data_IF_506494371451
#
_entry.id   IF_506494371451
#
_cell.length_a   1.000
_cell.length_b   1.000
_cell.length_c   1.000
_cell.angle_alpha   90.00
_cell.angle_beta   90.00
_cell.angle_gamma   90.00
#
_symmetry.space_group_name_H-M   'P 1'
#
loop_
_entity.id
_entity.type
_entity.pdbx_description
1 polymer ?
#
# COMPACT_ATOMS: atom_id res chain seq x y z
N UNK A 1 42.13 23.40 31.17
CA UNK A 1 42.15 22.07 30.59
C UNK A 1 40.95 21.77 30.53
N UNK A 2 40.53 21.89 31.58
CA UNK A 2 39.20 21.32 32.31
C UNK A 2 38.00 21.87 31.81
N UNK A 3 37.65 23.17 31.56
CA UNK A 3 36.56 24.08 31.13
C UNK A 3 36.02 23.83 29.74
N UNK A 4 36.59 22.77 28.77
CA UNK A 4 36.11 22.78 27.34
C UNK A 4 35.36 21.28 27.42
N UNK A 5 35.31 20.56 28.58
CA UNK A 5 34.70 19.20 28.53
C UNK A 5 33.39 19.30 29.20
N UNK A 6 32.91 20.45 29.77
CA UNK A 6 31.44 20.16 30.06
C UNK A 6 30.37 20.87 29.35
N UNK A 7 30.84 21.48 28.14
CA UNK A 7 29.84 21.83 27.12
C UNK A 7 29.34 20.86 25.73
N UNK A 8 30.32 19.79 25.87
CA UNK A 8 30.01 18.33 24.97
C UNK A 8 28.76 17.44 25.26
N UNK A 9 28.07 17.87 26.95
CA UNK A 9 26.92 17.15 27.29
C UNK A 9 25.49 17.77 26.87
N UNK A 10 25.41 19.09 26.26
CA UNK A 10 23.92 19.96 25.77
C UNK A 10 23.66 18.58 24.37
N UNK A 11 22.68 17.94 24.10
CA UNK A 11 21.74 16.94 23.04
C UNK A 11 22.11 15.66 22.96
N UNK A 12 22.64 15.23 24.06
CA UNK A 12 21.60 13.57 23.99
C UNK A 12 20.61 13.59 24.12
N UNK A 13 19.43 13.96 23.48
CA UNK A 13 18.14 13.62 23.77
C UNK A 13 18.45 11.83 23.69
N UNK A 14 18.25 11.43 25.27
CA UNK A 14 17.84 10.19 25.51
C UNK A 14 16.61 10.06 24.86
N UNK A 15 16.39 9.52 23.20
CA UNK A 15 14.63 8.85 23.28
C UNK A 15 14.69 7.97 23.48
N UNK A 16 13.65 7.76 24.41
CA UNK A 16 13.13 6.19 25.12
C UNK A 16 13.01 5.76 23.49
N UNK A 17 13.77 4.34 24.08
CA UNK A 17 13.52 3.31 22.75
C UNK A 17 12.14 2.22 22.72
N UNK A 18 11.12 2.80 22.84
CA UNK A 18 9.83 2.03 22.67
C UNK A 18 10.05 0.41 22.09
N UNK A 19 9.47 -0.54 23.15
CA UNK A 19 9.42 -2.42 22.70
C UNK A 19 8.21 -1.86 21.75
N UNK A 20 8.20 -1.88 19.96
CA UNK A 20 6.81 -1.93 19.77
C UNK A 20 6.63 -3.01 19.09
N UNK A 21 5.41 -3.65 18.82
CA UNK A 21 4.94 -4.86 18.33
C UNK A 21 3.66 -4.35 16.95
N UNK A 22 4.45 -4.63 15.78
CA UNK A 22 3.34 -4.76 14.76
C UNK A 22 2.92 -6.04 14.47
N UNK A 23 1.49 -6.00 13.95
CA UNK A 23 1.21 -7.30 13.80
C UNK A 23 0.74 -7.23 12.50
N UNK A 24 1.08 -8.31 11.43
CA UNK A 24 1.39 -8.56 10.00
C UNK A 24 0.40 -9.51 9.71
N UNK A 25 -0.76 -9.49 9.32
CA UNK A 25 -1.92 -10.50 8.65
C UNK A 25 -0.96 -10.83 7.12
N UNK A 26 -0.43 -11.70 6.86
CA UNK A 26 0.39 -11.96 5.51
C UNK A 26 -0.62 -12.80 4.89
N UNK A 27 -1.53 -11.93 4.23
CA UNK A 27 -2.80 -12.48 3.54
C UNK A 27 -2.69 -11.62 1.37
N UNK A 28 -2.04 -10.62 1.53
CA UNK A 28 -1.33 -9.93 0.07
C UNK A 28 0.01 -9.64 0.55
N UNK A 29 0.68 -9.34 -0.93
CA UNK A 29 1.94 -8.81 -1.42
C UNK A 29 2.11 -7.36 -0.88
N UNK A 30 1.05 -6.37 -0.76
CA UNK A 30 0.91 -5.41 -0.90
C UNK A 30 0.67 -4.82 0.28
N UNK A 31 -0.11 -5.51 1.23
CA UNK A 31 -0.71 -5.58 2.52
C UNK A 31 0.83 -5.64 3.72
N UNK A 32 1.65 -6.66 3.14
CA UNK A 32 2.69 -7.26 4.16
C UNK A 32 3.84 -5.75 3.58
N UNK A 33 3.93 -5.38 2.56
CA UNK A 33 4.88 -4.49 2.04
C UNK A 33 4.46 -2.64 2.91
N UNK A 34 3.26 -2.61 3.16
CA UNK A 34 2.93 -1.85 3.91
C UNK A 34 3.03 -2.07 4.93
N UNK A 35 2.71 -3.36 5.82
CA UNK A 35 3.42 -3.26 7.66
C UNK A 35 4.39 -3.28 7.43
N UNK A 36 5.70 -4.06 6.67
CA UNK A 36 6.80 -4.03 6.95
C UNK A 36 7.55 -2.65 6.64
N UNK A 37 6.83 -1.71 6.05
CA UNK A 37 7.39 -0.43 5.96
C UNK A 37 7.31 0.59 7.17
N UNK A 38 5.94 0.17 7.68
CA UNK A 38 5.84 0.76 9.29
C UNK A 38 6.87 0.17 9.93
N UNK A 39 7.12 -1.17 10.44
CA UNK A 39 8.23 -1.74 11.08
C UNK A 39 9.48 -0.77 10.71
N UNK A 40 9.92 -0.82 9.54
CA UNK A 40 11.06 -0.80 9.43
C UNK A 40 11.51 1.39 9.33
N UNK A 41 10.38 1.95 9.08
CA UNK A 41 10.48 3.43 9.78
C UNK A 41 10.70 3.46 11.11
N UNK A 42 9.71 2.66 11.98
CA UNK A 42 9.79 2.56 13.37
C UNK A 42 10.95 2.68 13.97
N UNK A 43 11.70 0.94 13.51
CA UNK A 43 13.11 0.88 13.61
C UNK A 43 14.27 1.62 13.61
N UNK A 44 14.15 2.59 12.12
CA UNK A 44 14.85 3.93 11.76
C UNK A 44 14.51 4.84 12.66
N UNK A 45 13.33 5.01 13.19
CA UNK A 45 13.50 6.25 13.99
C UNK A 45 14.42 5.59 15.34
N UNK A 46 14.89 4.61 15.99
CA UNK A 46 15.39 3.83 16.85
C UNK A 46 14.73 3.21 18.18
N UNK A 47 13.51 2.82 17.56
CA UNK A 47 13.13 1.87 18.55
C UNK A 47 13.14 0.31 18.49
N UNK A 48 13.09 -0.53 19.77
CA UNK A 48 13.04 -2.04 19.15
C UNK A 48 11.62 -2.64 18.82
N UNK A 49 11.57 -3.12 17.40
CA UNK A 49 10.61 -3.48 16.63
C UNK A 49 10.63 -5.12 16.72
N UNK A 50 9.68 -5.33 16.19
CA UNK A 50 8.93 -6.72 16.75
C UNK A 50 8.22 -7.01 15.61
N UNK A 51 7.58 -7.77 14.36
CA UNK A 51 6.94 -7.97 13.63
C UNK A 51 6.20 -9.46 14.10
N UNK A 52 5.48 -9.87 13.90
CA UNK A 52 4.70 -11.01 13.84
C UNK A 52 4.10 -10.92 12.54
N UNK A 53 4.52 -11.87 11.73
CA UNK A 53 4.18 -11.98 10.46
C UNK A 53 3.25 -13.28 10.59
N UNK A 54 1.92 -13.14 10.60
CA UNK A 54 1.15 -13.93 10.79
C UNK A 54 0.49 -14.56 9.35
N UNK A 55 1.08 -15.78 9.00
CA UNK A 55 1.09 -16.24 7.65
C UNK A 55 -0.71 -16.74 7.17
N UNK A 56 -1.31 -16.38 5.99
CA UNK A 56 -2.31 -16.87 5.34
C UNK A 56 -1.59 -17.16 4.00
N UNK A 57 -1.50 -15.84 3.02
CA UNK A 57 -0.72 -16.34 2.00
C UNK A 57 0.82 -16.68 2.01
N UNK A 58 1.10 -17.99 1.34
CA UNK A 58 2.67 -18.05 1.26
C UNK A 58 3.71 -16.86 0.57
N UNK A 59 2.68 -16.68 -0.62
CA UNK A 59 3.35 -16.22 -1.72
C UNK A 59 4.14 -14.31 -1.04
N UNK A 60 5.31 -14.11 -1.57
CA UNK A 60 5.97 -12.52 -1.61
C UNK A 60 6.55 -12.71 -0.61
N UNK A 61 7.44 -11.59 -0.29
CA UNK A 61 8.19 -11.21 1.01
C UNK A 61 7.82 -10.67 2.26
N UNK A 62 8.18 -10.61 3.17
CA UNK A 62 7.20 -10.08 4.74
C UNK A 62 7.19 -8.63 4.42
N UNK A 63 7.97 -7.99 3.60
CA UNK A 63 8.08 -6.40 3.50
C UNK A 63 8.91 -5.60 4.40
N UNK A 64 9.32 -6.07 5.60
CA UNK A 64 10.52 -5.42 6.73
C UNK A 64 12.17 -6.44 6.52
N UNK A 65 12.85 -5.53 6.71
CA UNK A 65 14.16 -6.06 6.81
C UNK A 65 14.83 -5.40 8.11
N UNK A 66 14.09 -4.73 8.58
CA UNK A 66 15.14 -4.03 9.95
C UNK A 66 14.09 -4.72 11.70
N UNK A 67 12.73 -5.14 11.24
CA UNK A 67 12.10 -5.43 12.80
C UNK A 67 12.87 -6.94 13.08
N UNK A 68 12.78 -7.88 14.41
CA UNK A 68 12.63 -8.93 14.64
C UNK A 68 10.93 -9.64 14.15
N UNK A 69 11.37 -10.83 13.19
CA UNK A 69 10.82 -11.30 12.86
C UNK A 69 10.00 -12.67 13.35
N UNK A 70 8.71 -12.69 14.40
CA UNK A 70 8.19 -13.74 14.76
C UNK A 70 7.03 -14.64 13.72
N UNK A 71 7.52 -15.75 13.31
CA UNK A 71 6.46 -15.98 11.99
C UNK A 71 5.74 -17.24 12.46
N UNK A 72 4.34 -17.24 12.30
CA UNK A 72 3.42 -18.01 12.29
C UNK A 72 2.70 -18.50 11.30
N UNK A 73 2.85 -20.25 11.19
CA UNK A 73 2.51 -20.79 9.88
C UNK A 73 0.79 -20.62 9.87
N UNK A 74 0.43 -20.41 8.54
CA UNK A 74 -1.16 -21.10 8.34
C UNK A 74 -1.38 -22.47 9.35
N UNK A 75 -2.77 -22.11 9.52
CA UNK A 75 -3.16 -23.82 10.58
C UNK A 75 -3.49 -24.00 9.31
N UNK A 76 -3.81 -25.40 9.35
CA UNK A 76 -4.00 -26.62 8.32
C UNK A 76 -5.80 -26.00 7.86
N UNK A 77 -6.73 -25.54 8.72
CA UNK A 77 -7.51 -24.74 8.62
C UNK A 77 -7.28 -23.62 7.31
N UNK A 78 -6.66 -22.66 7.81
CA UNK A 78 -6.22 -21.21 7.25
C UNK A 78 -5.84 -21.92 5.53
N UNK A 79 -4.74 -23.11 5.81
CA UNK A 79 -4.58 -23.12 4.51
C UNK A 79 -5.47 -23.99 3.46
N UNK A 80 -6.26 -24.51 4.43
CA UNK A 80 -7.06 -25.16 3.39
C UNK A 80 -8.57 -24.35 2.79
N UNK A 81 -8.59 -23.54 4.04
CA UNK A 81 -9.95 -21.74 3.18
C UNK A 81 -8.74 -21.08 2.22
N UNK A 82 -7.79 -20.50 2.19
CA UNK A 82 -7.10 -19.83 1.15
C UNK A 82 -7.07 -20.72 0.07
N UNK A 83 -6.21 -21.87 -0.33
CA UNK A 83 -6.03 -22.81 -1.15
C UNK A 83 -7.00 -23.31 -1.61
N UNK A 84 -8.80 -23.56 -1.59
CA UNK A 84 -9.72 -23.34 -2.30
C UNK A 84 -10.28 -22.33 -2.88
N UNK A 85 -10.17 -20.55 -2.54
CA UNK A 85 -10.44 -19.61 -2.83
C UNK A 85 -9.31 -19.55 -3.84
N UNK A 86 -7.79 -19.78 -3.96
CA UNK A 86 -6.83 -19.50 -4.95
C UNK A 86 -7.35 -20.50 -5.84
N UNK A 87 -7.64 -21.73 -6.07
CA UNK A 87 -8.15 -22.57 -7.07
C UNK A 87 -9.36 -22.15 -7.97
N UNK A 88 -10.01 -21.26 -6.99
CA UNK A 88 -11.26 -20.77 -8.09
C UNK A 88 -11.07 -20.17 -9.32
N UNK A 89 -9.78 -19.88 -9.05
CA UNK A 89 -9.51 -18.52 -10.47
C UNK A 89 -10.20 -17.22 -10.39
N UNK A 90 -10.85 -16.67 -9.59
CA UNK A 90 -12.05 -15.83 -9.77
C UNK A 90 -11.17 -14.85 -10.20
N UNK A 91 -11.42 -14.20 -11.25
CA UNK A 91 -11.10 -13.09 -11.87
C UNK A 91 -11.48 -12.01 -11.07
N UNK A 92 -10.77 -11.37 -10.36
CA UNK A 92 -10.91 -10.29 -9.58
C UNK A 92 -11.29 -8.92 -10.43
N UNK A 93 -10.65 -8.64 -11.77
CA UNK A 93 -11.25 -7.88 -12.81
C UNK A 93 -12.61 -8.20 -13.41
N UNK A 94 -13.01 -9.37 -13.18
CA UNK A 94 -14.37 -9.37 -13.83
C UNK A 94 -15.57 -9.59 -12.66
N UNK A 95 -14.83 -9.25 -10.91
CA UNK A 95 -16.32 -9.59 -9.98
C UNK A 95 -16.81 -7.94 -10.12
N UNK A 96 -17.67 -7.92 -9.83
CA UNK A 96 -18.40 -6.34 -9.87
C UNK A 96 -18.24 -5.85 -8.34
N UNK A 97 -17.71 -5.14 -7.95
CA UNK A 97 -17.01 -4.61 -6.55
C UNK A 97 -18.21 -3.72 -6.15
N UNK A 98 -19.44 -2.78 -7.07
CA UNK A 98 -20.42 -2.67 -6.42
C UNK A 98 -21.80 -3.40 -6.11
N UNK A 99 -21.85 -4.98 -6.11
CA UNK A 99 -22.33 -5.71 -5.58
C UNK A 99 -22.77 -5.84 -4.44
N UNK A 100 -23.18 -5.53 -3.37
CA UNK A 100 -23.17 -5.59 -1.94
C UNK A 100 -23.54 -7.07 -1.81
N UNK A 101 -23.57 -8.03 -2.64
CA UNK A 101 -23.94 -9.27 -1.83
C UNK A 101 -22.80 -9.94 -2.40
N UNK A 102 -22.10 -9.60 -2.82
CA UNK A 102 -20.62 -10.24 -3.32
C UNK A 102 -19.57 -9.87 -2.25
N UNK A 103 -19.39 -8.56 -1.84
CA UNK A 103 -19.07 -7.44 -0.84
C UNK A 103 -19.38 -8.47 0.82
N UNK A 104 -20.28 -9.03 0.39
CA UNK A 104 -20.78 -9.78 2.05
C UNK A 104 -20.23 -10.70 2.20
N UNK A 105 -20.21 -11.74 0.84
CA UNK A 105 -19.53 -13.56 0.75
C UNK A 105 -18.37 -13.01 0.76
N UNK A 106 -17.45 -12.15 0.15
CA UNK A 106 -15.82 -11.71 0.13
C UNK A 106 -16.06 -11.51 1.93
N UNK A 107 -16.15 -10.42 2.23
CA UNK A 107 -15.86 -9.94 3.30
C UNK A 107 -16.01 -10.99 4.66
N UNK A 108 -17.44 -12.02 4.51
CA UNK A 108 -17.70 -13.00 5.56
C UNK A 108 -16.46 -14.11 5.32
N UNK A 109 -16.12 -14.18 3.71
CA UNK A 109 -14.70 -15.30 3.83
C UNK A 109 -13.45 -14.86 4.38
N UNK A 110 -12.79 -13.89 4.30
CA UNK A 110 -11.87 -12.93 4.72
C UNK A 110 -12.21 -13.16 6.36
N UNK A 111 -12.82 -12.96 6.48
CA UNK A 111 -13.34 -12.87 7.95
C UNK A 111 -13.12 -14.23 8.86
N UNK A 112 -13.42 -15.27 8.42
CA UNK A 112 -13.34 -16.49 8.36
C UNK A 112 -11.85 -16.92 8.57
N UNK A 113 -11.20 -17.05 7.47
CA UNK A 113 -9.54 -16.98 7.30
C UNK A 113 -9.07 -16.26 8.15
N UNK A 114 -9.32 -14.95 8.71
CA UNK A 114 -8.48 -14.06 9.73
C UNK A 114 -9.08 -15.15 10.99
N UNK A 115 -9.95 -15.14 11.24
CA UNK A 115 -10.59 -15.93 12.85
C UNK A 115 -9.66 -16.92 13.00
N UNK A 116 -9.78 -18.14 12.03
CA UNK A 116 -9.36 -19.37 11.61
C UNK A 116 -7.90 -19.09 12.18
N UNK A 117 -7.29 -17.88 11.55
CA UNK A 117 -5.42 -18.05 11.72
C UNK A 117 -5.08 -17.37 13.02
N UNK A 118 -6.10 -16.82 13.25
CA UNK A 118 -6.03 -15.66 14.53
C UNK A 118 -6.01 -16.69 15.66
N UNK A 119 -7.09 -17.53 16.14
CA UNK A 119 -7.45 -19.05 16.67
C UNK A 119 -5.63 -19.37 16.58
N UNK A 120 -4.90 -19.88 15.27
CA UNK A 120 -3.73 -20.90 15.25
C UNK A 120 -2.36 -19.60 16.13
N UNK A 121 -2.97 -17.99 15.96
CA UNK A 121 -1.62 -17.59 16.85
C UNK A 121 -1.68 -17.13 18.28
N UNK A 122 -3.25 -17.69 18.67
CA UNK A 122 -3.43 -17.21 20.01
C UNK A 122 -3.22 -18.77 21.06
N UNK A 123 -3.12 -19.66 19.92
CA UNK A 123 -2.56 -21.12 19.82
C UNK A 123 -1.08 -21.51 20.10
N UNK A 124 -0.59 -20.36 19.47
CA UNK A 124 1.17 -20.85 19.35
C UNK A 124 2.04 -21.17 20.62
N UNK A 125 2.39 -22.65 20.94
CA UNK A 125 2.50 -22.87 22.30
C UNK A 125 4.08 -21.70 22.89
N UNK A 126 3.58 -20.97 24.01
CA UNK A 126 4.59 -19.87 24.28
C UNK A 126 4.91 -18.57 24.12
N UNK A 127 3.90 -18.96 22.93
CA UNK A 127 4.03 -17.06 21.93
C UNK A 127 3.38 -16.29 23.33
N UNK A 128 2.48 -16.12 23.69
CA UNK A 128 1.79 -15.45 24.54
C UNK A 128 3.01 -15.04 26.01
N UNK A 129 3.34 -15.73 26.37
CA UNK A 129 4.12 -15.83 27.57
C UNK A 129 6.33 -14.84 26.57
N UNK A 130 6.07 -15.26 25.80
CA UNK A 130 7.22 -14.32 25.11
C UNK A 130 7.12 -13.17 25.26
N UNK A 131 5.82 -12.70 24.20
CA UNK A 131 5.34 -11.22 24.34
C UNK A 131 5.31 -10.59 25.61
N UNK A 132 4.50 -11.24 26.66
CA UNK A 132 4.63 -10.85 28.02
C UNK A 132 5.88 -10.37 28.42
N UNK A 133 6.73 -11.44 28.36
CA UNK A 133 7.94 -11.28 28.77
C UNK A 133 8.92 -10.01 27.98
N UNK A 134 8.47 -9.93 26.48
CA UNK A 134 9.36 -8.78 26.05
C UNK A 134 9.13 -7.57 25.95
N UNK A 135 7.21 -7.64 26.03
CA UNK A 135 7.18 -6.02 25.78
C UNK A 135 5.84 -5.64 27.31
N UNK A 136 5.83 -6.27 28.09
CA UNK A 136 5.32 -6.51 29.26
C UNK A 136 6.25 -6.28 30.22
N UNK A 137 6.81 -5.17 30.90
CA UNK A 137 7.56 -4.96 32.74
C UNK A 137 7.34 -5.65 33.30
N UNK A 138 7.60 -6.42 34.54
CA UNK A 138 6.75 -6.91 36.35
C UNK A 138 7.04 -5.38 36.63
N UNK A 139 7.88 -4.44 36.41
CA UNK A 139 7.24 -2.97 37.15
C UNK A 139 6.46 -2.08 36.52
N UNK A 140 6.12 -2.19 35.41
CA UNK A 140 4.65 -1.89 34.54
C UNK A 140 3.58 -2.63 35.25
N UNK A 141 3.43 -4.00 35.43
CA UNK A 141 2.33 -4.49 36.02
C UNK A 141 2.13 -4.54 37.08
N UNK A 142 3.13 -3.89 37.98
CA UNK A 142 3.19 -3.83 39.35
C UNK A 142 2.71 -2.14 40.07
N UNK A 143 3.09 -1.00 38.88
CA UNK A 143 2.89 0.29 38.93
C UNK A 143 1.33 0.43 38.38
N UNK A 144 0.91 -0.11 37.66
CA UNK A 144 -0.57 -0.42 37.18
C UNK A 144 -1.43 -0.99 37.97
N UNK A 145 -1.17 -2.44 38.70
CA UNK A 145 -1.52 -2.64 40.07
C UNK A 145 -1.72 -1.64 41.11
N UNK A 146 -0.58 -0.90 41.26
CA UNK A 146 -0.30 0.35 42.10
C UNK A 146 -1.16 1.48 42.14
N UNK A 147 -1.48 1.57 40.50
CA UNK A 147 -2.41 3.10 39.86
C UNK A 147 -4.04 2.52 40.08
N UNK A 148 -4.31 1.36 40.87
CA UNK A 148 -5.78 1.23 40.83
C UNK A 148 -6.48 1.11 39.48
N UNK A 149 -5.90 0.33 38.48
CA UNK A 149 -5.77 -0.39 37.61
C UNK A 149 -6.58 0.33 35.77
N UNK A 150 -5.79 1.97 36.30
CA UNK A 150 -6.23 2.15 34.82
C UNK A 150 -4.95 2.20 34.38
N UNK A 151 -5.32 1.91 32.75
CA UNK A 151 -3.68 1.87 32.04
C UNK A 151 -2.97 0.85 32.13
N UNK A 152 -3.56 -0.25 31.38
CA UNK A 152 -2.55 -1.11 30.08
C UNK A 152 -3.64 -2.18 29.45
N UNK A 153 -3.56 -2.47 28.23
CA UNK A 153 -4.70 -3.33 27.55
C UNK A 153 -4.89 -4.79 28.53
N UNK A 154 -5.78 -4.55 28.70
CA UNK A 154 -6.66 -5.93 29.82
C UNK A 154 -7.25 -6.32 28.47
N UNK A 155 -7.24 -7.17 27.90
CA UNK A 155 -7.88 -8.01 27.03
C UNK A 155 -9.06 -9.08 27.90
N UNK A 156 -9.34 -8.25 28.52
CA UNK A 156 -10.94 -8.42 29.40
C UNK A 156 -12.09 -7.46 29.25
N UNK A 157 -12.54 -7.39 28.82
CA UNK A 157 -13.79 -6.39 28.90
C UNK A 157 -13.79 -5.50 28.06
N UNK A 158 -13.17 -4.37 27.87
CA UNK A 158 -13.50 -3.38 26.61
C UNK A 158 -12.04 -2.89 27.06
N UNK A 159 -11.41 -2.63 25.58
CA UNK A 159 -9.95 -2.63 24.50
C UNK A 159 -10.63 -0.95 24.54
N UNK A 160 -10.31 -0.26 25.65
CA UNK A 160 -9.69 1.86 25.29
C UNK A 160 -8.60 1.42 24.10
N UNK A 161 -8.74 1.05 22.77
CA UNK A 161 -7.97 1.70 21.77
C UNK A 161 -7.53 3.03 21.59
N UNK A 162 -6.23 3.40 21.43
CA UNK A 162 -5.92 4.65 21.27
C UNK A 162 -5.41 4.54 20.04
N UNK A 163 -6.25 5.32 19.06
CA UNK A 163 -5.82 5.13 17.70
C UNK A 163 -5.02 6.62 17.38
N UNK A 164 -3.88 6.30 16.93
CA UNK A 164 -3.14 7.30 16.80
C UNK A 164 -2.55 7.44 15.28
N UNK A 165 -3.30 8.33 14.44
CA UNK A 165 -3.17 8.69 12.76
C UNK A 165 -1.63 9.30 12.38
N UNK A 166 -1.09 7.75 11.90
CA UNK A 166 0.10 8.45 11.45
C UNK A 166 0.41 8.14 10.10
N UNK A 167 -0.58 8.79 9.97
CA UNK A 167 -0.51 9.51 7.99
C UNK A 167 0.68 9.60 7.27
N UNK A 168 0.52 9.51 6.58
CA UNK A 168 1.77 9.13 5.02
C UNK A 168 2.60 8.31 5.03
N UNK A 169 3.49 7.86 6.36
CA UNK A 169 3.85 6.69 6.64
C UNK A 169 4.37 5.51 5.50
N UNK A 170 3.57 5.15 4.98
CA UNK A 170 4.02 3.84 4.14
C UNK A 170 4.20 4.92 2.57
N UNK A 171 4.44 5.90 2.44
CA UNK A 171 4.89 6.83 1.09
C UNK A 171 6.29 6.79 1.42
N UNK A 172 6.99 6.39 -0.11
CA UNK A 172 8.10 6.68 -0.29
C UNK A 172 8.58 7.83 -0.29
N UNK A 173 9.54 8.86 0.53
CA UNK A 173 10.45 9.81 0.36
C UNK A 173 11.43 9.70 -0.90
N UNK A 174 11.02 10.97 -2.10
CA UNK A 174 11.42 10.59 -3.38
C UNK A 174 12.99 10.54 -3.28
N UNK A 175 13.90 9.90 -4.16
CA UNK A 175 14.82 10.06 -4.75
C UNK A 175 15.00 10.89 -5.66
N UNK A 176 16.77 11.07 -6.30
CA UNK A 176 17.03 11.41 -7.84
C UNK A 176 16.37 10.50 -8.95
N UNK A 177 16.17 11.04 -9.43
CA UNK A 177 15.98 10.35 -11.18
C UNK A 177 16.73 10.47 -11.81
N UNK A 178 17.36 9.23 -12.60
CA UNK A 178 18.21 9.59 -13.61
C UNK A 178 18.04 10.02 -14.66
N UNK A 179 19.19 10.63 -15.32
CA UNK A 179 18.76 11.06 -16.54
C UNK A 179 17.78 10.53 -17.51
N UNK A 180 17.91 9.19 -17.70
CA UNK A 180 16.76 8.25 -18.62
C UNK A 180 15.43 8.88 -18.80
N UNK A 181 15.06 9.12 -17.05
CA UNK A 181 13.63 9.24 -16.76
C UNK A 181 13.21 10.83 -16.91
N UNK A 182 14.43 11.74 -16.95
CA UNK A 182 13.93 13.16 -16.94
C UNK A 182 14.47 13.31 -18.18
N UNK A 183 14.66 12.44 -19.33
CA UNK A 183 14.63 12.47 -20.72
C UNK A 183 13.31 12.41 -21.16
N UNK A 184 12.79 11.31 -20.59
CA UNK A 184 11.62 11.26 -20.70
C UNK A 184 10.12 12.16 -20.28
N UNK A 185 10.81 12.70 -19.05
CA UNK A 185 9.73 13.22 -18.37
C UNK A 185 9.86 15.12 -19.02
N UNK A 186 11.02 15.38 -19.74
CA UNK A 186 11.21 16.32 -20.90
C UNK A 186 10.72 16.08 -22.07
N UNK A 187 9.89 14.89 -22.78
CA UNK A 187 9.45 14.93 -24.04
C UNK A 187 8.65 15.71 -24.48
N UNK A 188 7.73 16.00 -23.30
CA UNK A 188 6.14 16.92 -23.98
C UNK A 188 5.89 17.97 -22.51
N UNK A 189 4.47 18.54 -22.36
CA UNK A 189 4.37 19.00 -21.54
C UNK A 189 3.67 18.25 -20.36
N UNK A 190 2.44 17.88 -20.51
CA UNK A 190 2.25 16.50 -19.68
C UNK A 190 2.76 15.38 -19.54
N UNK A 191 2.58 14.64 -18.41
CA UNK A 191 3.17 13.20 -18.11
C UNK A 191 1.63 12.54 -17.24
N UNK A 192 1.05 11.50 -17.81
CA UNK A 192 0.21 10.49 -17.49
C UNK A 192 1.17 9.18 -17.07
N UNK A 193 1.18 8.87 -15.55
CA UNK A 193 1.82 7.70 -15.11
C UNK A 193 0.51 6.51 -15.03
N UNK A 194 0.34 5.44 -15.69
CA UNK A 194 -0.07 4.37 -15.10
C UNK A 194 0.66 3.32 -13.97
N UNK A 195 -0.08 3.23 -12.70
CA UNK A 195 0.56 3.09 -11.70
C UNK A 195 -0.05 1.21 -11.37
N UNK A 196 -0.96 0.72 -12.21
CA UNK A 196 -1.35 -0.73 -12.28
C UNK A 196 -0.52 -1.76 -12.13
N UNK A 197 0.03 -1.85 -10.86
CA UNK A 197 1.12 -3.05 -10.66
C UNK A 197 0.95 -4.66 -10.60
N UNK A 198 -0.42 -5.16 -10.62
CA UNK A 198 -1.21 -6.32 -10.63
C UNK A 198 -2.60 -6.79 -11.48
N UNK A 199 -2.48 -5.59 -12.22
CA UNK A 199 -3.90 -6.27 -12.84
C UNK A 199 -3.57 -5.20 -14.94
N UNK A 200 -2.39 -6.28 -15.44
CA UNK A 200 -2.29 -6.14 -16.72
C UNK A 200 -3.57 -5.93 -18.39
N UNK A 201 -4.63 -5.84 -17.59
CA UNK A 201 -5.95 -5.93 -18.14
C UNK A 201 -6.40 -4.35 -18.29
N UNK A 202 -5.86 -3.19 -17.62
CA UNK A 202 -5.95 -2.17 -17.92
C UNK A 202 -4.67 -1.20 -19.10
N UNK A 203 -5.62 -1.41 -20.26
CA UNK A 203 -4.37 -1.27 -21.52
C UNK A 203 -4.76 0.67 -21.92
N UNK A 204 -3.36 1.59 -21.57
CA UNK A 204 -3.72 2.63 -21.97
C UNK A 204 -4.19 2.28 -23.43
N UNK A 205 -5.00 3.34 -24.02
CA UNK A 205 -5.44 3.12 -25.15
C UNK A 205 -4.17 3.77 -26.14
N UNK A 206 -3.61 2.54 -27.38
CA UNK A 206 -2.67 2.95 -27.62
C UNK A 206 -2.73 4.36 -29.10
N UNK A 207 -2.27 5.16 -29.48
CA UNK A 207 -2.07 6.47 -29.99
C UNK A 207 -2.61 6.10 -31.43
N UNK A 208 -3.99 5.58 -32.13
CA UNK A 208 -3.93 5.40 -33.02
C UNK A 208 -5.66 5.88 -34.20
N UNK A 209 -5.14 7.12 -34.36
CA UNK A 209 -6.28 6.99 -35.28
C UNK A 209 -7.73 8.42 -34.59
N UNK A 210 -7.38 9.75 -34.43
CA UNK A 210 -8.42 10.42 -34.12
C UNK A 210 -8.65 11.05 -32.66
N UNK A 211 -7.98 10.13 -31.94
CA UNK A 211 -8.06 10.86 -30.73
C UNK A 211 -7.24 10.65 -29.61
N UNK A 212 -6.21 10.96 -30.18
CA UNK A 212 -4.86 11.40 -29.72
C UNK A 212 -4.57 12.59 -28.52
N UNK A 213 -3.71 12.31 -27.85
CA UNK A 213 -3.14 13.17 -26.65
C UNK A 213 -1.78 13.44 -26.90
N UNK A 214 -1.52 14.03 -28.29
CA UNK A 214 -0.02 13.90 -28.67
C UNK A 214 1.15 14.91 -27.97
N UNK A 215 0.49 15.88 -26.83
CA UNK A 215 1.66 16.35 -26.22
C UNK A 215 1.23 15.91 -24.74
N UNK A 216 0.82 14.69 -24.76
CA UNK A 216 1.15 14.06 -23.54
C UNK A 216 2.19 12.85 -23.47
N UNK A 217 3.14 12.50 -22.54
CA UNK A 217 3.76 11.15 -22.65
C UNK A 217 2.92 10.20 -21.50
N UNK A 218 2.63 9.09 -22.31
CA UNK A 218 1.82 8.03 -21.41
C UNK A 218 3.51 7.46 -20.92
N UNK A 219 3.28 6.64 -19.68
CA UNK A 219 4.35 5.99 -19.49
C UNK A 219 3.82 4.80 -18.47
N UNK A 220 3.85 3.81 -18.92
CA UNK A 220 2.98 2.38 -18.78
C UNK A 220 4.03 1.39 -18.57
N UNK A 221 3.98 0.78 -17.23
CA UNK A 221 4.87 -0.53 -16.71
C UNK A 221 4.10 -1.96 -17.34
N UNK A 222 4.42 -2.12 -18.40
CA UNK A 222 3.50 -3.69 -18.48
C UNK A 222 4.40 -5.14 -17.83
N UNK A 223 3.39 -5.81 -17.34
CA UNK A 223 4.00 -6.81 -16.88
C UNK A 223 4.00 -7.88 -18.03
N UNK A 224 2.93 -8.16 -18.94
CA UNK A 224 2.92 -9.24 -19.92
C UNK A 224 3.77 -8.61 -21.26
N UNK A 225 4.01 -9.51 -21.93
CA UNK A 225 5.31 -9.04 -22.86
C UNK A 225 3.55 -10.40 -24.11
N UNK A 226 3.09 -8.96 -24.36
CA UNK A 226 2.04 -9.85 -25.45
C UNK A 226 2.18 -9.18 -26.78
N UNK A 227 1.43 -10.07 -27.51
CA UNK A 227 1.22 -9.34 -29.38
C UNK A 227 1.14 -7.76 -29.12
N UNK A 228 -0.22 -7.46 -28.01
CA UNK A 228 -0.42 -5.69 -28.23
C UNK A 228 0.72 -4.89 -27.81
N UNK A 229 1.73 -5.51 -26.69
CA UNK A 229 2.64 -4.65 -26.61
C UNK A 229 3.83 -4.72 -27.23
N UNK A 230 4.03 -5.71 -28.06
CA UNK A 230 4.78 -5.96 -29.36
C UNK A 230 5.02 -4.93 -30.40
N UNK A 231 3.65 -5.14 -30.77
CA UNK A 231 3.19 -4.94 -32.02
C UNK A 231 2.17 -3.77 -32.02
N UNK A 232 1.83 -2.83 -31.10
CA UNK A 232 0.61 -1.54 -31.45
C UNK A 232 1.41 -1.14 -30.48
N UNK A 233 1.28 -0.88 -29.13
CA UNK A 233 2.22 -0.13 -27.90
C UNK A 233 3.00 0.40 -28.43
N UNK A 234 4.24 -0.28 -28.49
CA UNK A 234 5.56 -0.23 -29.34
C UNK A 234 5.60 0.85 -29.98
N UNK A 235 4.64 0.75 -31.11
CA UNK A 235 4.45 1.75 -31.87
C UNK A 235 4.08 3.09 -31.74
N UNK A 236 3.44 3.47 -30.37
CA UNK A 236 2.98 4.55 -30.15
C UNK A 236 4.13 5.85 -29.69
N UNK A 237 3.73 6.51 -30.71
CA UNK A 237 5.50 7.94 -30.53
C UNK A 237 5.17 8.55 -28.49
N UNK A 238 4.04 8.39 -28.10
CA UNK A 238 3.72 9.47 -26.97
C UNK A 238 3.45 8.13 -25.74
N UNK A 239 4.36 6.92 -26.03
CA UNK A 239 3.63 5.54 -24.72
C UNK A 239 5.19 5.32 -24.67
N UNK A 240 5.67 5.29 -23.46
CA UNK A 240 6.93 4.61 -22.39
C UNK A 240 6.18 3.76 -22.11
N UNK A 241 6.97 2.66 -22.85
CA UNK A 241 6.94 1.12 -22.54
C UNK A 241 7.88 0.79 -21.21
N UNK A 242 7.71 0.70 -20.33
CA UNK A 242 8.64 -0.01 -19.19
C UNK A 242 8.29 -1.35 -18.47
N UNK A 243 9.38 -2.52 -17.91
CA UNK A 243 9.09 -3.37 -16.79
C UNK A 243 9.10 -2.72 -15.43
N UNK A 244 9.95 -1.35 -15.66
CA UNK A 244 10.46 -0.91 -14.16
C UNK A 244 10.35 0.70 -13.77
N UNK A 245 9.99 1.42 -13.38
CA UNK A 245 9.35 2.63 -12.97
C UNK A 245 10.53 3.10 -11.46
N UNK A 246 10.90 4.14 -11.09
CA UNK A 246 10.67 4.58 -9.67
C UNK A 246 9.41 5.61 -9.37
N UNK A 247 8.43 4.71 -9.25
CA UNK A 247 7.44 5.26 -9.18
C UNK A 247 7.01 6.89 -8.21
N UNK A 248 7.53 6.12 -6.70
CA UNK A 248 7.86 7.40 -6.06
C UNK A 248 8.47 9.17 -6.64
N UNK A 249 9.72 8.61 -6.83
CA UNK A 249 10.56 9.71 -7.70
C UNK A 249 9.38 10.46 -8.96
N UNK A 250 8.78 9.97 -9.84
CA UNK A 250 8.04 9.99 -10.60
C UNK A 250 7.11 10.45 -10.43
N UNK A 251 6.12 10.36 -9.19
CA UNK A 251 5.01 11.21 -8.85
C UNK A 251 5.30 12.71 -7.91
N UNK A 252 6.67 12.85 -7.72
CA UNK A 252 7.12 13.63 -7.23
C UNK A 252 7.71 14.79 -8.25
N UNK A 253 7.67 14.00 -9.29
CA UNK A 253 8.55 15.26 -10.19
C UNK A 253 7.36 16.03 -10.98
N UNK A 254 7.75 17.39 -10.95
CA UNK A 254 6.76 18.56 -11.66
C UNK A 254 5.67 18.46 -12.96
N UNK A 255 7.04 18.06 -14.07
CA UNK A 255 5.82 17.47 -14.93
C UNK A 255 4.93 15.93 -14.82
N UNK A 256 5.25 15.49 -14.24
CA UNK A 256 3.60 14.46 -13.80
C UNK A 256 2.22 15.18 -13.38
N UNK A 257 1.39 15.03 -14.48
CA UNK A 257 0.35 15.59 -14.41
C UNK A 257 -0.84 14.84 -13.82
N UNK A 258 -0.86 13.18 -14.16
CA UNK A 258 -1.77 12.56 -13.68
C UNK A 258 -1.61 11.07 -13.66
N UNK A 259 -1.86 10.41 -12.11
CA UNK A 259 -2.09 9.16 -12.08
C UNK A 259 -2.66 8.42 -11.93
N UNK A 260 -2.73 7.11 -12.95
CA UNK A 260 -3.90 6.26 -12.84
C UNK A 260 -3.32 5.14 -12.05
N UNK A 261 -4.66 4.82 -11.32
CA UNK A 261 -4.48 3.73 -9.95
C UNK A 261 -5.27 3.28 -9.78
N UNK A 262 -5.40 1.74 -9.16
CA UNK A 262 -6.16 1.16 -8.74
C UNK A 262 -6.67 2.02 -7.39
N UNK A 263 -6.19 2.64 -6.42
CA UNK A 263 -6.99 3.05 -5.86
C UNK A 263 -6.18 2.29 -4.22
N UNK A 264 -5.36 1.52 -4.08
CA UNK A 264 -4.72 1.10 -2.93
C UNK A 264 -3.84 1.91 -2.28
N UNK A 265 -4.24 1.45 -0.99
CA UNK A 265 -4.01 2.56 0.31
C UNK A 265 -2.58 3.14 -0.12
N UNK A 266 -1.57 2.50 -0.29
CA UNK A 266 -0.15 2.73 -0.64
C UNK A 266 -0.25 4.08 -1.81
N UNK A 267 -0.74 3.94 -2.77
CA UNK A 267 -1.14 4.78 -4.11
C UNK A 267 -1.74 6.06 -3.31
N UNK A 268 -3.04 5.56 -2.80
CA UNK A 268 -3.32 7.06 -2.85
C UNK A 268 -2.82 7.66 -1.20
N UNK A 269 -2.02 7.26 -0.42
CA UNK A 269 -0.87 8.04 0.40
C UNK A 269 -0.07 9.21 -0.33
N UNK A 270 0.41 7.96 -1.12
CA UNK A 270 1.69 8.08 -2.18
C UNK A 270 0.99 9.59 -3.32
N UNK A 271 -0.16 9.40 -3.77
CA UNK A 271 -0.79 10.56 -4.50
C UNK A 271 -1.22 11.78 -3.59
N UNK A 272 -1.84 11.65 -2.77
CA UNK A 272 -2.47 12.70 -1.55
C UNK A 272 -0.85 13.38 -0.97
N UNK A 273 -0.06 12.77 -0.69
CA UNK A 273 1.25 13.58 0.04
C UNK A 273 1.92 14.47 -1.26
N UNK A 274 1.92 14.07 -2.70
CA UNK A 274 2.35 14.78 -3.75
C UNK A 274 1.68 15.46 -4.45
N UNK A 275 0.51 15.54 -4.40
CA UNK A 275 -0.53 16.69 -4.70
C UNK A 275 -0.67 16.17 -6.15
N UNK A 276 -0.78 14.99 -6.50
CA UNK A 276 -0.90 14.89 -8.01
C UNK A 276 -2.57 14.12 -8.29
N UNK A 277 -3.05 14.99 -9.14
CA UNK A 277 -4.57 14.34 -9.21
C UNK A 277 -4.38 12.99 -10.26
N UNK A 278 -5.45 12.38 -10.07
CA UNK A 278 -5.40 10.93 -9.76
C UNK A 278 -6.67 10.46 -10.91
N UNK A 279 -6.39 9.04 -11.31
CA UNK A 279 -7.99 8.47 -12.38
C UNK A 279 -7.55 7.28 -11.22
N UNK A 280 -9.01 7.18 -10.67
CA UNK A 280 -8.83 5.79 -9.35
C UNK A 280 -10.11 4.73 -9.79
N UNK A 281 -9.13 3.65 -10.56
CA UNK A 281 -10.15 2.70 -11.16
C UNK A 281 -10.05 1.36 -10.18
N UNK A 282 -10.84 1.26 -9.28
CA UNK A 282 -11.15 0.28 -8.27
C UNK A 282 -10.99 -0.89 -8.88
N UNK A 283 -10.10 -1.81 -8.38
CA UNK A 283 -10.63 -3.66 -8.76
C UNK A 283 -11.10 -4.57 -7.56
N UNK A 284 -10.88 -4.27 -6.40
CA UNK A 284 -11.77 -4.92 -5.71
C UNK A 284 -11.35 -4.22 -4.28
N UNK A 285 -12.04 -4.82 -2.80
CA UNK A 285 -11.88 -4.62 -1.59
C UNK A 285 -12.00 -3.36 -0.89
N UNK A 286 -10.81 -2.76 -0.93
CA UNK A 286 -11.31 -1.66 0.07
C UNK A 286 -11.20 -0.36 -0.61
N UNK A 287 -10.47 -0.77 -2.40
CA UNK A 287 -10.15 0.20 -3.32
C UNK A 287 -11.30 0.87 -3.78
N UNK A 288 -12.73 0.83 -3.64
CA UNK A 288 -13.42 1.41 -4.15
C UNK A 288 -14.29 2.69 -2.92
N UNK A 289 -13.53 2.04 -1.56
CA UNK A 289 -14.02 2.86 -0.63
C UNK A 289 -13.20 4.25 -0.48
N UNK A 290 -11.33 3.38 -0.92
CA UNK A 290 -10.33 4.82 -0.75
C UNK A 290 -10.95 5.44 -1.73
N UNK A 291 -10.89 5.01 -3.19
CA UNK A 291 -10.92 5.76 -4.30
C UNK A 291 -11.98 7.23 -4.60
N UNK A 292 -13.18 6.61 -3.76
CA UNK A 292 -14.48 7.52 -3.23
C UNK A 292 -14.29 8.82 -2.42
N UNK A 293 -13.10 7.99 -0.93
CA UNK A 293 -12.89 9.63 -0.82
C UNK A 293 -11.79 10.40 -1.17
N UNK A 294 -10.97 10.10 -2.03
CA UNK A 294 -10.06 10.79 -2.76
C UNK A 294 -10.50 11.76 -3.83
N UNK A 295 -11.72 10.94 -4.66
CA UNK A 295 -12.65 11.74 -5.49
C UNK A 295 -13.65 12.92 -4.48
N UNK A 296 -14.36 12.55 -3.57
CA UNK A 296 -15.16 13.57 -2.65
C UNK A 296 -14.07 14.67 -2.15
N UNK A 297 -12.30 14.15 -1.34
CA UNK A 297 -11.96 15.32 -1.52
C UNK A 297 -10.89 15.96 -2.68
N UNK A 298 -11.75 15.65 -4.24
CA UNK A 298 -11.07 16.47 -4.94
C UNK A 298 -10.09 16.23 -5.93
N UNK A 299 -9.32 15.05 -5.30
CA UNK A 299 -7.70 14.58 -5.65
C UNK A 299 -7.92 13.89 -7.21
N UNK A 300 -8.94 13.90 -7.68
CA UNK A 300 -9.33 13.40 -9.01
C UNK A 300 -10.33 12.62 -8.92
N UNK A 301 -10.61 11.78 -9.79
CA UNK A 301 -11.85 10.89 -10.52
C UNK A 301 -12.00 9.42 -10.27
N UNK A 302 -13.48 8.97 -9.73
CA UNK A 302 -13.41 7.23 -10.10
C UNK A 302 -13.88 7.34 -11.35
N UNK A 303 -13.31 5.72 -11.91
CA UNK A 303 -13.89 5.26 -13.42
C UNK A 303 -13.96 4.12 -12.94
N UNK A 304 -15.04 3.67 -13.66
CA UNK A 304 -15.66 1.93 -12.91
C UNK A 304 -14.99 1.35 -14.18
N UNK A 305 -14.17 0.13 -13.79
CA UNK A 305 -13.42 -0.73 -14.55
C UNK A 305 -14.07 -1.20 -15.72
N UNK A 306 -15.41 -1.25 -15.98
CA UNK A 306 -15.78 -1.93 -17.23
C UNK A 306 -16.06 -0.51 -18.18
N UNK A 307 -15.76 0.68 -17.84
CA UNK A 307 -15.77 1.69 -18.75
C UNK A 307 -14.50 2.12 -19.06
N UNK A 308 -13.10 1.54 -18.63
CA UNK A 308 -11.84 1.86 -19.12
C UNK A 308 -11.77 1.21 -20.56
N UNK A 309 -12.54 0.23 -20.30
CA UNK A 309 -12.34 -0.52 -22.09
C UNK A 309 -13.27 0.06 -23.24
N UNK A 310 -13.81 1.02 -22.78
CA UNK A 310 -14.53 2.20 -23.78
C UNK A 310 -13.08 3.57 -23.90
N UNK A 311 -12.09 3.62 -25.01
CA UNK A 311 -10.70 4.03 -25.62
C UNK A 311 -11.57 5.44 -25.27
N UNK A 312 -12.65 5.87 -25.85
CA UNK A 312 -13.03 7.32 -26.18
C UNK A 312 -13.52 7.67 -24.91
N UNK A 313 -13.63 6.99 -24.03
CA UNK A 313 -14.43 7.27 -22.98
C UNK A 313 -13.64 7.92 -21.69
N UNK A 314 -12.54 6.95 -21.67
CA UNK A 314 -11.12 7.00 -21.27
C UNK A 314 -10.33 8.19 -20.98
N UNK A 315 -10.64 8.64 -22.34
CA UNK A 315 -9.70 9.50 -23.20
C UNK A 315 -10.41 10.53 -22.60
N UNK A 316 -11.99 11.16 -22.44
CA UNK A 316 -12.53 12.03 -22.39
C UNK A 316 -12.62 12.24 -20.85
N UNK A 317 -12.04 11.46 -20.09
CA UNK A 317 -11.99 11.88 -18.74
C UNK A 317 -10.63 11.93 -18.57
N UNK A 318 -9.36 11.61 -18.95
CA UNK A 318 -8.09 12.00 -19.09
C UNK A 318 -8.18 13.43 -19.16
N UNK A 319 -8.74 13.54 -20.67
CA UNK A 319 -8.98 15.27 -21.09
C UNK A 319 -9.27 15.74 -19.90
N UNK A 320 -10.80 15.81 -18.82
CA UNK A 320 -11.26 16.57 -18.44
C UNK A 320 -10.37 16.77 -17.18
N UNK A 321 -9.67 15.79 -16.34
CA UNK A 321 -8.98 15.47 -15.42
C UNK A 321 -7.76 16.18 -15.68
N UNK A 322 -6.59 16.72 -16.49
CA UNK A 322 -5.78 17.04 -17.11
C UNK A 322 -6.30 18.99 -17.76
N UNK A 323 -7.53 19.12 -17.89
CA UNK A 323 -8.00 20.67 -17.62
C UNK A 323 -8.44 21.24 -17.16
N UNK A 324 -8.83 20.79 -15.92
CA UNK A 324 -9.14 20.77 -14.07
C UNK A 324 -7.80 21.70 -13.73
N UNK A 325 -7.97 22.97 -14.06
CA UNK A 325 -7.28 24.14 -12.71
C UNK A 325 -7.82 23.85 -11.28
N UNK A 326 -7.86 22.87 -10.98
CA UNK A 326 -8.85 22.85 -9.69
C UNK A 326 -7.98 22.83 -8.33
#
# INVERSE_FOLDING_TARGET
MIRLLGMLIVGLSVADAFKILVYNPKFSHSHSNFMGRIADILAEAGHNVTTIVNVIDHDGADGTTLSEIIRIPPSAETAKMYGDMTKSKANMFEMNNFNPIGAYFMGKFYGDVFAAQCRALLDEPGLVQKLKAKFFSHSAEQKIKAAGGTCVLVAKGTITCVVIAIGGTGAKEPGKLSEDWLKILSKRAKTVLDGFRFYGQVRLPPSGNGESLPDVTFIWKYELDDDFTRNQASKSENLELTKWMPQADLLAHPNLSLFVTHGGIGSVQETALRGVTAIFIPIFGDQPRNAGIMEHNKFGKVLDKTEVTNSAKFLSVIREVLQDER
#
